data_IF_739231924322
#
_entry.id   IF_739231924322
#
_cell.length_a   1.000
_cell.length_b   1.000
_cell.length_c   1.000
_cell.angle_alpha   90.00
_cell.angle_beta   90.00
_cell.angle_gamma   90.00
#
_symmetry.space_group_name_H-M   'P 1'
#
loop_
_entity.id
_entity.type
_entity.pdbx_description
1 polymer ?
#
# COMPACT_ATOMS: atom_id res chain seq x y z
N UNK A 1 -32.06 23.10 -4.76
CA UNK A 1 -31.70 21.81 -5.51
C UNK A 1 -31.10 21.82 -6.47
N UNK A 2 -29.25 21.86 -5.99
CA UNK A 2 -28.02 21.38 -6.88
C UNK A 2 -28.05 20.07 -7.12
N UNK A 3 -28.05 19.90 -8.38
CA UNK A 3 -28.21 18.23 -8.31
C UNK A 3 -26.41 17.47 -7.93
N UNK A 4 -26.43 16.49 -7.53
CA UNK A 4 -24.92 15.63 -7.52
C UNK A 4 -24.53 14.88 -9.04
N UNK A 5 -24.44 15.38 -10.41
CA UNK A 5 -24.08 15.06 -10.95
C UNK A 5 -22.73 15.43 -11.39
N UNK A 6 -22.07 15.90 -10.39
CA UNK A 6 -20.53 16.73 -10.33
C UNK A 6 -19.17 15.60 -10.22
N UNK A 7 -19.83 14.20 -9.66
CA UNK A 7 -18.65 13.74 -9.24
C UNK A 7 -18.06 13.14 -10.52
N UNK A 8 -18.76 12.56 -11.59
CA UNK A 8 -17.81 11.39 -12.64
C UNK A 8 -17.75 13.03 -13.59
N UNK A 9 -18.12 13.84 -13.47
CA UNK A 9 -17.45 14.89 -14.64
C UNK A 9 -15.93 15.52 -14.11
N UNK A 10 -15.90 15.37 -12.61
CA UNK A 10 -14.82 15.61 -12.14
C UNK A 10 -13.42 14.77 -12.33
N UNK A 11 -14.10 13.39 -12.08
CA UNK A 11 -12.95 12.19 -12.75
C UNK A 11 -12.47 12.34 -14.17
N UNK A 12 -13.16 12.62 -14.63
CA UNK A 12 -12.81 12.27 -16.43
C UNK A 12 -11.76 13.80 -16.28
N UNK A 13 -12.01 14.98 -15.79
CA UNK A 13 -11.55 16.38 -16.03
C UNK A 13 -10.23 15.79 -15.22
N UNK A 14 -9.74 15.38 -14.45
CA UNK A 14 -8.78 14.91 -13.68
C UNK A 14 -7.52 13.66 -14.79
N UNK A 15 -8.29 13.03 -15.43
CA UNK A 15 -7.83 12.13 -16.59
C UNK A 15 -7.57 12.92 -17.77
N UNK A 16 -8.06 13.79 -18.07
CA UNK A 16 -8.09 14.24 -19.09
C UNK A 16 -7.11 15.36 -19.02
N UNK A 17 -7.04 15.97 -17.63
CA UNK A 17 -5.67 17.15 -17.33
C UNK A 17 -4.21 16.11 -17.12
N UNK A 18 -4.34 15.18 -17.61
CA UNK A 18 -2.95 13.99 -17.54
C UNK A 18 -2.60 13.96 -18.93
N UNK A 19 -3.13 14.10 -20.06
CA UNK A 19 -3.14 13.96 -21.75
C UNK A 19 -3.24 12.10 -21.54
N UNK A 20 -4.24 11.46 -20.32
CA UNK A 20 -4.64 10.16 -20.89
C UNK A 20 -5.31 9.92 -21.38
N UNK A 21 -5.40 10.06 -22.96
CA UNK A 21 -6.64 9.43 -24.20
C UNK A 21 -7.05 8.10 -23.49
N UNK A 22 -8.15 8.08 -22.76
CA UNK A 22 -8.76 6.71 -22.39
C UNK A 22 -9.74 6.90 -23.54
N UNK A 23 -10.07 5.79 -24.28
CA UNK A 23 -12.13 5.72 -24.71
C UNK A 23 -12.85 5.68 -23.52
N UNK A 24 -13.49 6.29 -23.65
CA UNK A 24 -14.69 6.93 -22.83
C UNK A 24 -15.71 5.40 -22.60
N UNK A 25 -15.44 4.47 -23.60
CA UNK A 25 -16.03 2.90 -24.18
C UNK A 25 -15.94 1.93 -23.22
N UNK A 26 -16.58 1.34 -22.23
CA UNK A 26 -16.15 0.40 -21.38
C UNK A 26 -15.40 -0.63 -21.98
N UNK A 27 -14.49 -1.08 -21.29
CA UNK A 27 -13.12 -2.10 -22.45
C UNK A 27 -13.21 -3.27 -22.06
N UNK A 28 -14.58 -3.69 -20.88
CA UNK A 28 -14.39 -4.62 -20.86
C UNK A 28 -15.67 -5.54 -21.27
N UNK A 29 -16.87 -4.43 -21.56
CA UNK A 29 -17.68 -5.07 -22.22
C UNK A 29 -18.26 -4.27 -24.03
N UNK A 30 -17.38 -2.96 -24.07
CA UNK A 30 -17.38 -2.31 -25.42
C UNK A 30 -18.88 -2.29 -25.91
N UNK A 31 -19.79 -1.90 -25.08
CA UNK A 31 -21.33 -1.60 -24.97
C UNK A 31 -21.62 -0.57 -25.02
N UNK A 32 -20.93 0.35 -23.58
CA UNK A 32 -21.89 1.72 -23.04
C UNK A 32 -20.19 2.62 -22.59
N UNK A 33 -20.80 3.59 -22.15
CA UNK A 33 -19.82 4.52 -21.67
C UNK A 33 -19.39 4.36 -20.22
N UNK A 34 -17.92 4.06 -19.67
CA UNK A 34 -17.42 4.02 -18.64
C UNK A 34 -17.93 5.14 -17.58
N UNK A 35 -18.43 4.52 -16.78
CA UNK A 35 -19.05 5.16 -15.66
C UNK A 35 -18.71 4.37 -14.20
N UNK A 36 -18.82 4.91 -13.06
CA UNK A 36 -18.81 4.00 -11.51
C UNK A 36 -19.86 3.37 -11.61
N UNK A 37 -21.41 3.27 -11.94
CA UNK A 37 -22.44 2.82 -12.24
C UNK A 37 -22.57 1.75 -13.12
N UNK A 38 -22.09 2.18 -14.24
CA UNK A 38 -21.44 1.12 -15.48
C UNK A 38 -20.87 0.10 -14.80
N UNK A 39 -19.65 0.51 -14.39
CA UNK A 39 -18.58 -0.71 -14.05
C UNK A 39 -19.08 -1.78 -12.75
N UNK A 40 -19.94 -1.13 -12.44
CA UNK A 40 -19.89 -1.88 -10.95
C UNK A 40 -21.50 -2.75 -11.01
N UNK A 41 -22.65 -2.06 -11.78
CA UNK A 41 -23.76 -1.99 -11.44
C UNK A 41 -24.59 -2.97 -12.97
N UNK A 42 -24.42 -1.90 -13.90
CA UNK A 42 -24.80 -2.18 -15.48
C UNK A 42 -24.41 -2.84 -16.22
N UNK A 43 -23.00 -3.13 -15.80
CA UNK A 43 -22.09 -3.71 -16.98
C UNK A 43 -22.68 -5.30 -16.94
N UNK A 44 -22.13 -5.77 -18.11
CA UNK A 44 -22.51 -7.18 -18.49
C UNK A 44 -22.03 -8.36 -17.76
N UNK A 45 -20.32 -7.87 -17.19
CA UNK A 45 -19.53 -8.46 -16.80
C UNK A 45 -19.37 -7.97 -15.48
N UNK A 46 -20.15 -7.10 -14.86
CA UNK A 46 -20.36 -6.99 -13.16
C UNK A 46 -21.55 -7.70 -12.84
N UNK A 47 -22.97 -7.45 -13.95
CA UNK A 47 -24.04 -8.68 -13.98
C UNK A 47 -23.32 -10.26 -13.33
N UNK A 48 -22.46 -10.72 -14.49
CA UNK A 48 -22.21 -12.02 -14.14
C UNK A 48 -20.97 -12.33 -13.00
N UNK A 49 -20.08 -11.56 -12.79
CA UNK A 49 -20.06 -11.25 -11.41
C UNK A 49 -20.32 -11.80 -10.15
N UNK A 50 -22.04 -10.67 -10.28
CA UNK A 50 -23.13 -10.62 -9.20
C UNK A 50 -23.96 -12.18 -9.21
N UNK A 51 -24.07 -12.50 -10.41
CA UNK A 51 -24.81 -13.91 -10.25
C UNK A 51 -23.86 -14.87 -9.87
N UNK A 52 -22.65 -14.95 -10.32
CA UNK A 52 -21.44 -16.09 -9.63
C UNK A 52 -21.61 -16.24 -7.89
N UNK A 53 -21.72 -14.89 -7.57
CA UNK A 53 -21.76 -14.20 -6.27
C UNK A 53 -23.14 -14.93 -5.46
N UNK A 54 -23.90 -15.05 -6.15
CA UNK A 54 -24.93 -15.69 -5.54
C UNK A 54 -25.07 -17.12 -6.14
N UNK A 55 -24.89 -17.71 -6.62
CA UNK A 55 -24.96 -18.90 -7.03
C UNK A 55 -23.83 -19.89 -6.23
N UNK A 56 -22.93 -18.93 -6.29
CA UNK A 56 -21.78 -19.95 -5.43
C UNK A 56 -21.77 -19.56 -3.97
N UNK A 57 -23.03 -18.72 -2.97
CA UNK A 57 -23.70 -18.57 -1.87
C UNK A 57 -22.78 -18.12 -1.33
N UNK A 58 -21.84 -16.57 -2.16
CA UNK A 58 -21.16 -16.04 -1.16
C UNK A 58 -22.46 -14.53 -0.82
N UNK A 59 -22.93 -14.17 -1.39
CA UNK A 59 -24.25 -13.42 -1.12
C UNK A 59 -25.54 -14.01 -0.83
N UNK A 60 -26.35 -13.87 -0.30
CA UNK A 60 -27.60 -14.44 -0.22
C UNK A 60 -28.49 -13.72 -1.28
N UNK A 61 -28.59 -13.08 -2.16
CA UNK A 61 -29.30 -12.07 -2.87
C UNK A 61 -28.34 -10.97 -3.63
N UNK A 62 -28.50 -10.50 -4.79
CA UNK A 62 -28.12 -9.35 -5.70
C UNK A 62 -28.71 -8.25 -4.39
N UNK A 63 -27.45 -7.05 -3.74
CA UNK A 63 -27.95 -6.75 -2.96
C UNK A 63 -28.54 -5.32 -3.44
N UNK A 64 -27.99 -5.08 -4.83
CA UNK A 64 -28.61 -3.61 -5.68
C UNK A 64 -29.95 -3.76 -5.89
N UNK A 65 -31.75 -3.50 -5.84
CA UNK A 65 -32.03 -3.42 -6.05
C UNK A 65 -33.34 -2.13 -7.06
N UNK A 66 -32.47 -1.19 -6.91
CA UNK A 66 -33.23 -0.26 -7.43
C UNK A 66 -32.83 -0.10 -8.47
N UNK A 67 -33.73 -0.03 -9.83
CA UNK A 67 -33.03 0.51 -10.76
C UNK A 67 -33.19 2.02 -11.41
N UNK A 68 -31.94 2.39 -11.55
CA UNK A 68 -31.42 4.48 -11.65
C UNK A 68 -30.72 4.06 -10.58
N UNK A 69 -30.92 3.94 -9.12
CA UNK A 69 -30.23 4.29 -8.36
C UNK A 69 -28.96 4.17 -8.74
N UNK A 70 -27.74 5.08 -8.02
CA UNK A 70 -26.49 5.37 -8.36
C UNK A 70 -25.57 4.16 -7.57
N UNK A 71 -24.29 3.63 -7.80
CA UNK A 71 -23.69 2.81 -6.51
C UNK A 71 -23.70 3.51 -5.23
N UNK A 72 -23.51 5.07 -4.97
CA UNK A 72 -23.11 5.72 -3.59
C UNK A 72 -24.26 5.71 -2.72
N UNK A 73 -25.86 5.71 -3.46
CA UNK A 73 -26.90 5.82 -3.35
C UNK A 73 -27.21 4.59 -2.23
N UNK A 74 -26.87 3.32 -3.15
CA UNK A 74 -27.30 2.17 -2.97
C UNK A 74 -26.10 1.24 -1.60
N UNK A 75 -25.15 1.73 -1.72
CA UNK A 75 -24.15 1.51 -0.76
C UNK A 75 -24.40 2.04 0.57
N UNK A 76 -25.04 3.40 0.62
CA UNK A 76 -25.47 4.26 1.52
C UNK A 76 -26.86 3.61 1.99
N UNK A 77 -27.62 3.35 1.47
CA UNK A 77 -28.95 2.46 2.20
C UNK A 77 -28.33 1.20 2.96
N UNK A 78 -27.48 0.68 2.19
CA UNK A 78 -26.66 -0.77 2.54
C UNK A 78 -26.18 -0.57 3.80
N UNK A 79 -25.44 0.49 3.95
CA UNK A 79 -24.74 0.59 5.41
C UNK A 79 -25.91 0.90 6.58
N UNK A 80 -26.78 1.96 5.87
CA UNK A 80 -27.66 2.76 7.05
C UNK A 80 -28.85 1.49 7.75
N UNK A 81 -29.32 0.24 6.52
CA UNK A 81 -29.48 -0.88 7.10
C UNK A 81 -28.81 -2.09 7.64
N UNK A 82 -27.25 -1.60 8.26
CA UNK A 82 -26.45 -2.87 8.95
C UNK A 82 -26.53 -4.14 8.13
N UNK A 83 -26.57 -3.78 6.67
CA UNK A 83 -26.82 -5.19 5.88
C UNK A 83 -25.40 -5.74 6.09
N UNK A 84 -25.50 -7.67 6.58
CA UNK A 84 -25.07 -8.38 7.55
C UNK A 84 -23.75 -8.63 6.39
N UNK A 85 -23.61 -8.37 5.06
CA UNK A 85 -22.78 -8.88 4.22
C UNK A 85 -22.12 -7.79 3.04
N UNK A 86 -22.46 -6.13 4.12
CA UNK A 86 -21.79 -5.62 3.41
C UNK A 86 -20.32 -5.48 2.88
N UNK A 87 -19.90 -5.80 3.80
CA UNK A 87 -18.29 -6.03 3.81
C UNK A 87 -17.78 -6.75 2.61
N UNK A 88 -18.30 -7.90 2.61
CA UNK A 88 -18.10 -8.82 1.37
C UNK A 88 -18.53 -8.19 -0.18
N UNK A 89 -19.28 -7.46 -0.20
CA UNK A 89 -20.02 -6.49 -0.98
C UNK A 89 -19.08 -5.73 -1.54
N UNK A 90 -17.89 -4.76 -0.39
CA UNK A 90 -16.99 -3.62 -0.69
C UNK A 90 -15.94 -4.76 -1.35
N UNK A 91 -15.17 -5.55 -0.87
CA UNK A 91 -14.58 -7.00 -1.74
C UNK A 91 -14.80 -6.73 -2.68
N UNK A 92 -15.65 -7.74 -3.38
CA UNK A 92 -16.26 -7.77 -4.31
C UNK A 92 -15.97 -6.66 -5.74
N UNK A 93 -17.04 -5.82 -4.98
CA UNK A 93 -16.47 -4.10 -5.87
C UNK A 93 -15.51 -3.80 -5.81
N UNK A 94 -14.43 -4.07 -5.59
CA UNK A 94 -13.26 -3.74 -5.28
C UNK A 94 -12.02 -5.00 -6.22
N UNK A 95 -12.71 -6.40 -5.95
CA UNK A 95 -11.95 -6.89 -6.96
C UNK A 95 -12.13 -6.46 -8.43
N UNK A 96 -13.36 -6.18 -8.55
CA UNK A 96 -14.20 -5.88 -10.02
C UNK A 96 -13.20 -4.77 -10.50
N UNK A 97 -13.38 -3.69 -9.58
CA UNK A 97 -12.00 -2.22 -9.68
C UNK A 97 -10.86 -3.33 -10.33
N UNK A 98 -10.41 -4.06 -9.59
CA UNK A 98 -8.92 -4.17 -9.81
C UNK A 98 -8.79 -5.42 -11.01
N UNK A 99 -10.15 -5.98 -11.05
CA UNK A 99 -9.77 -6.72 -12.49
C UNK A 99 -10.22 -5.75 -14.36
N UNK A 100 -10.97 -4.89 -13.76
CA UNK A 100 -11.07 -3.67 -14.88
C UNK A 100 -9.49 -3.09 -15.21
N UNK A 101 -8.69 -2.65 -13.53
CA UNK A 101 -7.87 -2.02 -14.17
C UNK A 101 -6.93 -3.19 -14.71
N UNK A 102 -6.80 -4.41 -14.31
CA UNK A 102 -5.61 -5.45 -14.80
C UNK A 102 -6.17 -5.51 -16.56
N UNK A 103 -7.52 -5.45 -16.81
CA UNK A 103 -7.51 -5.17 -18.52
C UNK A 103 -7.14 -3.73 -19.01
N UNK A 104 -7.37 -2.91 -18.40
CA UNK A 104 -6.71 -1.53 -19.11
C UNK A 104 -5.00 -1.41 -19.27
N UNK A 105 -5.01 -1.85 -18.00
CA UNK A 105 -3.31 -1.30 -17.78
C UNK A 105 -2.25 -2.52 -17.97
N UNK A 106 -2.85 -4.06 -18.04
CA UNK A 106 -1.75 -5.09 -18.39
C UNK A 106 -2.38 -5.94 -19.85
N UNK A 107 -3.38 -5.50 -20.29
CA UNK A 107 -3.87 -5.65 -21.27
C UNK A 107 -4.51 -7.98 -21.46
N UNK A 108 -4.94 -7.50 -19.99
CA UNK A 108 -5.29 -8.93 -19.47
C UNK A 108 -6.90 -9.30 -19.56
N UNK A 109 -7.29 -10.01 -19.86
CA UNK A 109 -8.73 -10.37 -19.87
C UNK A 109 -9.32 -10.38 -18.50
N UNK A 110 -10.75 -10.11 -18.36
CA UNK A 110 -11.41 -10.58 -17.35
C UNK A 110 -12.00 -11.74 -17.30
N UNK A 111 -11.57 -12.37 -15.94
CA UNK A 111 -12.45 -13.64 -15.96
C UNK A 111 -13.57 -13.07 -14.60
N UNK A 112 -14.94 -13.79 -14.51
CA UNK A 112 -15.85 -13.17 -13.61
C UNK A 112 -15.33 -14.23 -12.38
N UNK A 113 -15.30 -15.01 -12.71
CA UNK A 113 -15.06 -16.25 -11.77
C UNK A 113 -13.88 -16.13 -10.60
N UNK A 114 -12.53 -15.34 -11.76
CA UNK A 114 -11.51 -15.12 -10.99
C UNK A 114 -11.81 -13.68 -10.02
N UNK A 115 -12.50 -12.87 -10.73
CA UNK A 115 -13.39 -11.95 -9.86
C UNK A 115 -13.85 -12.24 -8.51
N UNK A 116 -14.63 -13.03 -8.49
CA UNK A 116 -15.34 -13.35 -7.25
C UNK A 116 -13.98 -14.59 -6.26
N UNK A 117 -13.23 -14.84 -7.02
CA UNK A 117 -12.24 -15.90 -6.20
C UNK A 117 -10.94 -15.22 -5.27
N UNK A 118 -10.92 -13.60 -5.94
CA UNK A 118 -10.21 -13.03 -5.47
C UNK A 118 -11.21 -12.29 -3.99
N UNK A 119 -11.80 -11.88 -4.35
CA UNK A 119 -12.84 -11.91 -2.99
C UNK A 119 -13.04 -12.67 -2.36
N UNK A 120 -13.15 -13.73 -2.19
CA UNK A 120 -13.42 -14.51 -1.29
C UNK A 120 -12.21 -14.77 -0.94
N UNK A 121 -10.99 -14.98 -1.39
CA UNK A 121 -9.34 -14.79 -1.08
C UNK A 121 -9.47 -13.72 0.05
N UNK A 122 -9.71 -12.28 -0.05
CA UNK A 122 -9.40 -10.99 0.26
C UNK A 122 -10.30 -10.98 1.60
N UNK A 123 -11.34 -11.59 1.70
CA UNK A 123 -12.28 -12.22 2.74
C UNK A 123 -11.37 -12.97 3.70
N UNK A 124 -10.96 -14.48 3.29
CA UNK A 124 -10.54 -15.44 4.38
C UNK A 124 -9.17 -14.33 4.64
N UNK A 125 -8.33 -13.82 4.33
CA UNK A 125 -7.77 -13.25 4.63
C UNK A 125 -7.60 -12.06 5.50
N UNK A 126 -9.22 -11.65 5.78
CA UNK A 126 -9.51 -10.64 6.16
C UNK A 126 -10.34 -11.40 7.33
N UNK A 127 -10.77 -12.09 7.91
CA UNK A 127 -11.17 -13.30 9.10
C UNK A 127 -10.14 -14.03 9.68
N UNK A 128 -9.44 -14.12 9.31
CA UNK A 128 -8.11 -14.65 9.83
C UNK A 128 -7.46 -13.31 10.58
N UNK A 129 -7.87 -12.43 10.24
CA UNK A 129 -6.89 -11.22 11.09
C UNK A 129 -8.23 -10.67 12.60
N UNK A 130 -8.85 -10.94 11.87
CA UNK A 130 -10.03 -10.42 12.79
C UNK A 130 -9.68 -11.69 13.97
N UNK A 131 -9.72 -13.01 13.90
CA UNK A 131 -9.85 -13.91 14.82
C UNK A 131 -8.29 -13.98 15.68
N UNK A 132 -7.31 -13.29 15.07
CA UNK A 132 -5.62 -13.22 15.54
C UNK A 132 -5.94 -12.28 16.59
N UNK A 133 -6.49 -10.62 16.35
CA UNK A 133 -6.98 -9.47 17.21
C UNK A 133 -7.69 -9.82 18.21
N UNK A 134 -8.55 -11.07 18.61
CA UNK A 134 -9.27 -11.37 19.68
C UNK A 134 -8.62 -12.14 20.75
N UNK A 135 -7.89 -13.05 20.42
CA UNK A 135 -7.07 -14.33 21.25
C UNK A 135 -5.49 -13.32 22.14
N UNK A 136 -5.58 -11.92 22.17
CA UNK A 136 -4.41 -11.50 22.81
C UNK A 136 -4.80 -11.02 24.11
N UNK A 137 -5.44 -11.78 25.09
CA UNK A 137 -6.81 -11.54 25.91
C UNK A 137 -6.64 -12.53 26.87
N UNK A 138 -5.69 -13.69 27.37
CA UNK A 138 -5.31 -13.82 28.52
C UNK A 138 -4.65 -15.38 28.53
N UNK A 139 -3.40 -15.09 29.56
CA UNK A 139 -2.52 -16.41 30.15
C UNK A 139 -1.40 -16.42 29.78
N UNK A 140 -0.49 -16.53 30.22
CA UNK A 140 0.98 -17.80 30.25
C UNK A 140 0.48 -18.97 30.39
N UNK A 141 0.85 -19.76 29.93
CA UNK A 141 1.57 -21.24 30.97
C UNK A 141 2.13 -21.74 29.74
N UNK A 142 3.68 -21.81 30.50
CA UNK A 142 4.99 -22.82 29.65
C UNK A 142 4.46 -24.33 29.74
N UNK A 143 4.96 -25.06 28.22
CA UNK A 143 5.37 -25.90 28.43
C UNK A 143 6.10 -26.57 27.10
N UNK A 144 7.44 -27.01 27.12
CA UNK A 144 8.13 -27.57 26.38
C UNK A 144 7.31 -28.71 25.51
N UNK A 145 7.75 -28.93 24.48
CA UNK A 145 7.52 -30.18 23.35
C UNK A 145 8.25 -29.96 22.24
N UNK A 146 9.79 -30.18 21.48
CA UNK A 146 10.34 -30.39 20.84
C UNK A 146 9.41 -31.52 20.21
N UNK A 147 9.22 -30.82 18.72
CA UNK A 147 9.21 -31.68 17.21
C UNK A 147 9.30 -30.72 16.34
N UNK A 148 10.08 -31.13 15.35
CA UNK A 148 10.82 -30.77 14.21
C UNK A 148 9.54 -30.84 13.34
N UNK A 149 9.15 -29.81 12.78
CA UNK A 149 7.69 -29.75 11.66
C UNK A 149 8.26 -28.29 11.02
N UNK A 150 8.66 -28.83 9.87
CA UNK A 150 9.11 -27.08 9.06
C UNK A 150 7.59 -26.84 8.06
N UNK A 151 6.96 -26.34 9.11
CA UNK A 151 5.76 -26.36 8.08
C UNK A 151 5.70 -24.85 7.54
N UNK A 152 5.80 -24.43 6.15
CA UNK A 152 6.14 -22.98 5.71
C UNK A 152 4.57 -22.38 6.28
N UNK A 153 4.28 -21.87 6.87
CA UNK A 153 2.87 -21.37 7.15
C UNK A 153 3.18 -19.61 6.13
N UNK A 154 2.05 -19.12 5.73
CA UNK A 154 2.74 -17.95 4.98
C UNK A 154 2.91 -17.08 5.71
N UNK A 155 3.61 -16.43 5.72
CA UNK A 155 4.13 -14.45 6.26
C UNK A 155 3.40 -14.01 5.92
N UNK A 156 2.10 -13.50 6.72
CA UNK A 156 1.31 -12.36 7.12
C UNK A 156 2.22 -10.85 6.97
N UNK A 157 2.73 -10.10 6.11
CA UNK A 157 3.27 -8.78 5.99
C UNK A 157 2.70 -7.55 5.61
N UNK A 158 3.16 -6.69 6.33
CA UNK A 158 2.17 -5.41 6.71
C UNK A 158 2.74 -4.16 7.18
N UNK A 159 2.73 -3.30 6.88
CA UNK A 159 3.55 -1.61 7.44
C UNK A 159 2.64 -1.84 9.66
N UNK A 160 3.72 -1.63 10.37
CA UNK A 160 3.10 -1.46 11.63
C UNK A 160 3.53 -0.11 11.99
N UNK A 161 2.65 0.66 12.91
CA UNK A 161 2.60 1.61 14.04
C UNK A 161 3.81 1.58 14.70
N UNK A 162 4.76 2.28 14.44
CA UNK A 162 5.93 2.51 15.81
C UNK A 162 4.98 2.48 17.41
N UNK A 163 6.16 2.36 18.20
CA UNK A 163 5.59 2.74 19.30
C UNK A 163 5.60 4.10 19.68
N UNK A 164 4.70 4.23 21.15
CA UNK A 164 3.95 5.39 21.22
C UNK A 164 4.90 6.31 21.75
N UNK A 165 5.35 7.82 20.93
CA UNK A 165 6.06 9.11 20.84
C UNK A 165 7.45 8.32 19.97
N UNK A 166 7.25 7.69 19.16
CA UNK A 166 8.26 7.44 18.01
C UNK A 166 7.75 7.63 16.77
N UNK A 167 8.51 8.34 16.42
CA UNK A 167 8.38 8.60 14.16
C UNK A 167 8.65 7.61 13.46
N UNK A 168 8.70 6.90 12.89
CA UNK A 168 8.71 5.77 11.74
C UNK A 168 9.41 5.98 10.76
N UNK A 169 10.71 6.04 10.14
CA UNK A 169 11.24 6.49 9.26
C UNK A 169 11.43 5.00 7.92
N UNK A 170 10.18 5.18 6.95
CA UNK A 170 10.65 3.96 6.05
C UNK A 170 11.61 4.74 5.20
N UNK A 171 12.73 3.79 4.96
CA UNK A 171 13.71 4.02 3.68
C UNK A 171 13.42 3.37 2.72
N UNK A 172 13.95 3.37 1.21
CA UNK A 172 14.35 2.33 -0.01
C UNK A 172 14.96 3.15 -0.67
N UNK A 173 15.64 2.46 -1.55
CA UNK A 173 16.81 2.67 -2.75
C UNK A 173 16.12 1.91 -4.05
N UNK A 174 15.81 3.13 -5.24
CA UNK A 174 15.13 1.98 -6.32
C UNK A 174 16.24 1.95 -7.38
N UNK A 175 16.62 1.31 -8.29
CA UNK A 175 16.81 1.54 -9.91
C UNK A 175 16.50 1.62 -10.89
N UNK A 176 16.75 2.26 -11.91
CA UNK A 176 16.31 2.27 -13.66
C UNK A 176 17.21 2.23 -14.06
N UNK A 177 16.76 2.21 -15.43
CA UNK A 177 17.83 2.43 -17.01
C UNK A 177 18.75 3.65 -16.61
N UNK A 178 18.01 4.47 -16.36
CA UNK A 178 18.98 5.93 -16.15
C UNK A 178 19.50 5.92 -15.10
N UNK A 179 19.37 5.86 -13.78
CA UNK A 179 20.20 5.71 -12.69
C UNK A 179 19.85 5.01 -11.18
N UNK A 180 19.68 5.57 -10.02
CA UNK A 180 18.96 5.41 -8.80
C UNK A 180 18.51 6.60 -8.26
N UNK A 181 17.74 6.07 -7.32
CA UNK A 181 17.20 7.00 -6.44
C UNK A 181 16.47 6.76 -4.68
N UNK A 182 16.95 7.65 -4.16
CA UNK A 182 16.57 7.49 -2.54
C UNK A 182 15.22 7.98 -2.85
N UNK A 183 14.64 7.09 -1.45
CA UNK A 183 13.23 7.67 -1.07
C UNK A 183 12.97 7.44 0.44
N UNK A 184 12.73 8.69 1.15
CA UNK A 184 11.79 8.36 2.32
C UNK A 184 10.84 8.54 3.04
N UNK A 185 9.97 8.18 4.36
CA UNK A 185 8.68 8.41 4.69
C UNK A 185 8.93 8.86 6.08
N UNK A 186 8.24 9.80 6.40
CA UNK A 186 7.91 9.74 8.12
C UNK A 186 6.76 9.88 8.44
N UNK A 187 6.48 9.41 9.09
CA UNK A 187 5.08 9.75 9.93
C UNK A 187 5.39 9.11 11.70
N UNK A 188 4.13 9.57 11.92
CA UNK A 188 3.90 9.49 13.76
C UNK A 188 3.22 8.31 14.13
N UNK A 189 3.55 7.83 15.44
CA UNK A 189 2.95 6.88 15.96
C UNK A 189 1.39 6.92 15.95
N UNK A 190 0.66 7.64 15.52
CA UNK A 190 -0.47 7.26 14.95
C UNK A 190 -0.92 7.24 13.15
N UNK A 191 0.58 7.46 12.90
CA UNK A 191 0.24 6.78 11.39
C UNK A 191 0.23 7.60 10.29
N UNK A 192 0.09 9.10 10.90
CA UNK A 192 0.33 10.31 10.09
C UNK A 192 0.89 10.79 9.24
N UNK A 193 1.08 11.28 8.68
CA UNK A 193 1.70 11.27 7.17
C UNK A 193 2.58 12.85 7.95
N UNK A 194 3.90 12.86 8.12
CA UNK A 194 4.72 14.32 8.18
C UNK A 194 5.56 14.47 7.46
N UNK A 195 6.67 14.01 6.44
CA UNK A 195 6.74 14.72 5.34
C UNK A 195 7.40 12.90 4.64
N UNK A 196 8.04 13.48 2.94
CA UNK A 196 8.77 12.56 2.59
C UNK A 196 9.82 13.36 2.04
N UNK A 197 10.94 12.46 1.31
CA UNK A 197 11.61 12.62 0.39
C UNK A 197 12.28 12.08 -0.63
N UNK A 198 12.92 12.61 -1.49
CA UNK A 198 13.52 11.94 -2.75
C UNK A 198 14.61 12.76 -3.09
N UNK A 199 15.60 12.03 -3.87
CA UNK A 199 17.15 12.40 -4.57
C UNK A 199 17.22 11.45 -5.92
N UNK A 200 17.24 11.78 -7.19
CA UNK A 200 17.87 11.41 -7.45
C UNK A 200 19.22 10.88 -7.68
N UNK A 201 20.62 9.77 -8.46
CA UNK A 201 21.44 9.63 -8.30
C UNK A 201 22.03 8.96 -9.45
N UNK A 202 22.45 10.03 -10.61
CA UNK A 202 22.69 9.20 -11.74
C UNK A 202 23.61 7.92 -12.08
N UNK A 203 24.47 7.83 -11.02
CA UNK A 203 25.88 6.71 -10.89
C UNK A 203 25.73 5.69 -10.31
N UNK A 204 24.53 6.36 -9.39
CA UNK A 204 24.66 5.14 -8.09
C UNK A 204 24.23 3.65 -8.24
N UNK A 205 24.50 2.83 -7.42
CA UNK A 205 24.38 1.08 -7.02
C UNK A 205 22.86 1.47 -5.86
N UNK A 206 21.74 0.36 -6.25
CA UNK A 206 21.11 0.39 -5.24
C UNK A 206 21.33 0.73 -3.45
N UNK A 207 22.83 -0.23 -3.25
CA UNK A 207 22.96 0.14 -2.03
C UNK A 207 23.40 1.18 -1.83
N UNK A 208 23.95 2.27 -2.44
CA UNK A 208 24.10 3.48 -2.16
C UNK A 208 22.58 4.30 -1.83
N UNK A 209 21.56 4.07 -2.81
CA UNK A 209 20.61 4.75 -2.79
C UNK A 209 20.15 4.31 -1.38
N UNK A 210 19.78 3.32 -1.37
CA UNK A 210 19.20 2.74 0.28
C UNK A 210 19.58 3.26 1.23
N UNK A 211 21.50 3.40 1.20
CA UNK A 211 22.34 4.14 2.41
C UNK A 211 21.83 5.85 2.57
N UNK A 212 21.89 6.29 1.40
CA UNK A 212 21.26 7.70 0.90
C UNK A 212 20.07 8.04 1.33
N UNK A 213 18.90 7.23 1.17
CA UNK A 213 17.21 7.05 1.79
C UNK A 213 17.35 7.10 3.19
N UNK A 214 18.46 6.12 4.05
CA UNK A 214 18.78 5.93 5.20
C UNK A 214 18.96 7.58 6.22
N UNK A 215 20.21 7.67 5.01
CA UNK A 215 20.66 9.35 5.84
C UNK A 215 19.81 10.56 5.71
N UNK A 216 19.45 10.86 4.78
CA UNK A 216 18.31 11.66 4.04
C UNK A 216 17.10 11.83 5.15
N UNK A 217 16.64 10.85 5.14
CA UNK A 217 15.65 10.26 6.01
C UNK A 217 15.75 10.73 7.72
N UNK A 218 16.82 10.08 7.92
CA UNK A 218 17.23 10.30 9.60
C UNK A 218 17.78 12.15 9.29
N UNK A 219 18.51 12.96 8.54
CA UNK A 219 18.76 14.21 8.73
C UNK A 219 17.24 15.26 8.73
N UNK A 220 16.61 14.64 7.78
CA UNK A 220 15.00 14.93 8.18
C UNK A 220 14.37 15.28 8.89
N UNK A 221 14.29 13.95 9.51
CA UNK A 221 13.47 13.76 11.23
C UNK A 221 14.17 14.97 12.15
N UNK A 222 15.70 14.55 12.19
CA UNK A 222 15.93 15.89 13.32
C UNK A 222 16.03 17.09 12.94
N UNK A 223 16.05 17.34 11.73
CA UNK A 223 15.84 18.83 11.33
C UNK A 223 14.44 19.39 11.99
N UNK A 224 13.45 18.09 11.75
CA UNK A 224 12.11 18.65 11.97
C UNK A 224 12.09 18.67 13.59
N UNK A 225 12.94 18.32 14.65
CA UNK A 225 13.13 18.57 15.86
C UNK A 225 13.07 17.14 16.94
N UNK A 226 12.72 15.69 15.41
CA UNK A 226 12.68 14.32 16.19
C UNK A 226 13.48 14.04 16.43
N UNK A 227 13.76 13.49 18.02
CA UNK A 227 14.73 12.71 18.44
C UNK A 227 14.35 10.80 18.81
N UNK A 228 13.14 10.82 18.75
CA UNK A 228 12.78 9.37 19.05
C UNK A 228 12.69 8.56 17.65
N UNK A 229 12.98 7.49 16.83
CA UNK A 229 13.25 6.98 15.83
C UNK A 229 13.06 5.54 15.79
N UNK A 230 11.58 4.99 15.39
CA UNK A 230 11.59 3.57 14.58
C UNK A 230 12.20 3.78 12.70
N UNK A 231 13.45 3.22 12.78
CA UNK A 231 13.73 3.16 11.32
C UNK A 231 13.76 1.83 10.61
N UNK A 232 13.08 1.48 9.44
CA UNK A 232 12.88 0.13 8.57
C UNK A 232 12.55 0.53 7.37
N UNK A 233 13.50 -0.84 6.94
CA UNK A 233 13.86 -0.79 5.16
C UNK A 233 13.98 -2.26 4.91
N UNK A 234 13.60 -2.95 3.83
CA UNK A 234 14.07 -4.07 2.86
C UNK A 234 15.30 -4.58 2.71
N UNK A 235 16.39 -3.43 3.20
CA UNK A 235 17.82 -4.20 2.30
C UNK A 235 18.53 -3.98 3.93
N UNK A 236 18.45 -5.56 4.15
CA UNK A 236 19.25 -5.63 5.22
C UNK A 236 20.99 -5.57 5.26
N UNK A 237 21.80 -5.63 4.71
CA UNK A 237 23.21 -5.01 3.90
C UNK A 237 23.02 -3.63 5.09
N UNK A 238 22.29 -2.75 4.30
CA UNK A 238 22.81 -1.64 5.16
C UNK A 238 21.97 -1.53 6.34
N UNK A 239 20.98 -2.44 6.98
CA UNK A 239 20.77 -2.25 8.41
C UNK A 239 21.70 -3.48 9.02
N UNK A 240 22.59 -4.17 8.83
CA UNK A 240 23.43 -4.91 9.39
C UNK A 240 24.79 -3.79 9.76
N UNK A 241 24.52 -2.93 8.71
CA UNK A 241 26.15 -2.67 7.97
C UNK A 241 26.01 -1.61 9.35
N UNK A 242 24.82 -0.46 9.51
CA UNK A 242 24.61 0.23 9.96
C UNK A 242 24.51 0.32 11.81
N UNK A 243 24.46 -0.96 12.43
CA UNK A 243 24.44 -1.64 13.42
C UNK A 243 25.08 -2.10 13.84
N UNK A 244 26.57 -2.12 12.74
CA UNK A 244 27.79 -2.54 13.40
C UNK A 244 27.76 -4.19 13.16
N UNK A 245 26.93 -5.05 12.86
CA UNK A 245 26.97 -6.12 12.76
C UNK A 245 27.47 -7.08 11.65
N UNK A 246 28.33 -6.09 10.78
CA UNK A 246 29.21 -6.79 9.08
C UNK A 246 30.00 -4.94 8.99
N UNK A 247 30.63 -5.53 8.35
CA UNK A 247 32.03 -4.02 7.90
C UNK A 247 31.16 -3.82 7.12
N UNK A 248 30.97 -2.60 7.52
CA UNK A 248 30.30 -1.72 5.73
C UNK A 248 31.28 -2.16 4.61
N UNK A 249 30.13 -2.19 3.63
CA UNK A 249 30.52 -2.33 1.72
C UNK A 249 31.55 -0.85 2.05
N UNK A 250 32.81 -0.87 1.21
CA UNK A 250 33.28 0.67 1.20
C UNK A 250 32.60 1.96 0.20
N UNK A 251 31.28 0.86 -0.39
CA UNK A 251 29.98 1.85 -1.28
C UNK A 251 29.50 3.10 -0.50
N UNK A 252 29.13 2.33 0.66
CA UNK A 252 28.36 3.35 1.44
C UNK A 252 28.92 3.38 2.92
N UNK A 253 30.28 3.23 3.23
CA UNK A 253 31.03 3.66 3.98
C UNK A 253 30.70 5.21 5.19
N UNK A 254 31.11 6.22 3.65
CA UNK A 254 31.24 7.64 4.55
C UNK A 254 29.56 7.80 4.70
N UNK A 255 28.42 7.14 4.26
CA UNK A 255 27.32 7.46 4.25
C UNK A 255 27.06 6.56 5.54
N UNK A 256 27.83 5.80 5.84
CA UNK A 256 27.05 5.29 7.02
C UNK A 256 28.31 6.25 8.52
N UNK A 257 29.07 6.53 7.93
CA UNK A 257 29.79 7.47 9.04
C UNK A 257 28.83 8.64 9.34
N UNK A 258 28.19 9.49 8.13
CA UNK A 258 27.33 10.78 8.66
C UNK A 258 25.92 9.76 9.28
N UNK A 259 25.16 8.76 9.07
CA UNK A 259 24.41 7.99 9.84
C UNK A 259 25.06 8.18 11.42
N UNK A 260 26.24 7.79 11.75
CA UNK A 260 26.69 7.11 13.32
C UNK A 260 26.66 8.31 14.26
N UNK A 261 27.30 9.88 13.25
CA UNK A 261 27.19 10.76 13.59
C UNK A 261 25.99 11.80 13.45
N UNK A 262 24.82 11.07 13.32
CA UNK A 262 23.31 11.94 13.07
C UNK A 262 22.66 11.08 14.67
N UNK A 263 22.77 10.20 14.84
CA UNK A 263 22.66 8.66 15.55
C UNK A 263 23.06 9.26 16.43
N UNK A 264 23.75 9.57 17.22
CA UNK A 264 24.08 10.87 18.50
C UNK A 264 23.32 11.98 19.00
N UNK A 265 22.73 12.27 18.11
CA UNK A 265 21.52 13.27 17.91
C UNK A 265 20.44 13.04 18.68
N UNK A 266 20.30 11.46 18.62
CA UNK A 266 18.91 10.43 18.83
C UNK A 266 18.84 10.41 20.76
N UNK A 267 17.63 10.87 20.89
CA UNK A 267 17.42 10.30 22.43
C UNK A 267 17.22 9.12 22.00
N UNK A 268 16.50 8.09 21.53
CA UNK A 268 16.40 6.60 21.08
C UNK A 268 15.95 6.53 19.41
N UNK A 269 17.36 5.36 18.85
CA UNK A 269 16.87 5.04 17.55
C UNK A 269 16.70 3.81 17.67
N UNK A 270 16.37 2.98 16.79
CA UNK A 270 16.07 1.49 16.65
C UNK A 270 15.89 0.88 14.78
N UNK A 271 16.90 0.37 14.40
CA UNK A 271 16.53 -0.53 13.12
C UNK A 271 16.01 -1.48 12.86
N UNK A 272 15.21 -1.65 12.20
CA UNK A 272 14.17 -3.13 11.93
C UNK A 272 14.40 -3.15 10.12
N UNK A 273 14.57 -4.44 10.37
CA UNK A 273 13.81 -5.24 8.98
C UNK A 273 12.62 -5.03 8.68
N UNK A 274 12.72 -4.23 7.25
CA UNK A 274 10.86 -4.84 6.85
C UNK A 274 10.83 -5.45 5.45
N UNK A 275 10.02 -6.15 5.27
CA UNK A 275 9.46 -6.34 3.91
C UNK A 275 9.21 -5.75 3.31
N UNK A 276 9.28 -6.15 1.63
CA UNK A 276 9.49 -5.07 1.10
C UNK A 276 7.24 -4.62 1.08
N UNK A 277 6.79 -5.72 1.08
CA UNK A 277 5.20 -5.70 1.09
C UNK A 277 4.98 -4.91 1.93
N UNK A 278 5.68 -4.41 3.39
CA UNK A 278 5.50 -3.17 4.23
C UNK A 278 6.21 -2.45 4.11
N UNK A 279 7.28 -2.35 2.97
CA UNK A 279 8.18 -0.77 2.88
C UNK A 279 6.74 -0.32 1.50
N UNK A 280 5.87 -0.14 1.05
CA UNK A 280 5.54 0.12 0.06
C UNK A 280 5.23 1.54 -0.35
N UNK A 281 5.14 2.50 0.82
CA UNK A 281 5.67 3.81 0.56
C UNK A 281 6.86 4.18 -0.04
N UNK A 282 8.10 3.91 1.24
CA UNK A 282 9.28 4.52 0.72
C UNK A 282 9.68 3.89 -0.60
N UNK A 283 9.65 2.54 -1.23
CA UNK A 283 9.09 1.74 -2.23
C UNK A 283 8.68 2.68 -3.40
N UNK A 284 7.88 3.57 -3.21
CA UNK A 284 7.35 4.34 -4.63
C UNK A 284 7.87 5.71 -4.11
N UNK A 285 8.50 6.18 -2.95
CA UNK A 285 9.37 7.48 -3.17
C UNK A 285 10.29 7.54 -4.16
N UNK A 286 10.81 6.29 -3.80
CA UNK A 286 12.54 6.35 -4.32
C UNK A 286 12.14 5.64 -6.06
N UNK A 287 10.73 5.01 -6.34
CA UNK A 287 10.56 4.79 -7.71
C UNK A 287 9.84 6.50 -8.42
N UNK A 288 9.11 7.44 -7.38
CA UNK A 288 9.02 8.37 -8.07
C UNK A 288 10.63 9.66 -8.23
N UNK A 289 11.53 9.08 -7.63
CA UNK A 289 12.86 9.96 -7.80
C UNK A 289 13.56 9.62 -8.98
N UNK A 290 13.30 8.14 -9.25
CA UNK A 290 13.50 7.83 -10.20
C UNK A 290 13.18 8.81 -11.96
N UNK A 291 11.21 9.18 -11.19
CA UNK A 291 10.85 9.79 -12.76
C UNK A 291 11.67 11.17 -12.95
N UNK A 292 11.35 11.47 -11.44
CA UNK A 292 11.39 13.12 -11.31
C UNK A 292 12.97 13.33 -11.59
N UNK A 293 13.95 12.77 -11.60
CA UNK A 293 14.95 12.96 -12.35
C UNK A 293 15.59 14.38 -11.50
N UNK A 294 15.24 14.87 -10.11
CA UNK A 294 15.66 15.93 -9.23
C UNK A 294 17.56 15.34 -8.68
N UNK A 295 18.69 15.85 -8.42
CA UNK A 295 19.59 15.30 -7.82
C UNK A 295 19.67 16.11 -6.59
N UNK A 296 18.42 17.19 -6.20
CA UNK A 296 18.44 17.90 -5.14
C UNK A 296 17.74 17.37 -4.57
N UNK A 297 17.56 17.00 -2.66
CA UNK A 297 16.82 16.33 -2.08
C UNK A 297 15.48 17.28 -1.86
N UNK A 298 14.61 16.44 -2.84
CA UNK A 298 13.08 17.20 -2.89
C UNK A 298 12.07 16.38 -1.81
N UNK A 299 11.87 17.65 -1.38
CA UNK A 299 10.54 17.23 -0.11
C UNK A 299 9.34 17.99 -0.09
N UNK A 300 8.95 16.18 0.20
CA UNK A 300 6.82 16.96 0.13
C UNK A 300 5.86 16.43 1.65
N UNK A 301 5.65 17.64 1.87
CA UNK A 301 4.97 17.99 3.24
C UNK A 301 3.45 17.87 3.44
N UNK A 302 2.87 17.31 2.20
CA UNK A 302 1.49 16.32 1.79
C UNK A 302 2.25 15.23 0.60
N UNK A 303 1.13 14.33 0.52
CA UNK A 303 1.40 13.49 -0.29
C UNK A 303 1.36 14.27 -1.32
N UNK A 304 2.54 14.11 -2.32
CA UNK A 304 2.51 14.18 -3.68
C UNK A 304 1.50 13.62 -5.03
N UNK A 305 1.01 12.66 -4.59
CA UNK A 305 -0.27 12.26 -5.70
C UNK A 305 -1.10 11.29 -4.98
N UNK A 306 -2.20 10.97 -5.51
CA UNK A 306 -3.24 10.16 -4.87
C UNK A 306 -3.31 9.09 -4.91
N UNK A 307 -2.15 8.48 -5.64
CA UNK A 307 -1.53 6.84 -5.29
C UNK A 307 -1.01 6.86 -4.39
N UNK A 308 0.36 8.07 -3.95
CA UNK A 308 0.80 7.94 -2.87
C UNK A 308 -0.37 7.45 -1.17
N UNK A 309 -1.41 8.50 -1.13
CA UNK A 309 -2.02 8.47 -0.39
C UNK A 309 -2.53 7.92 -0.14
N UNK A 310 -2.99 6.85 -1.13
CA UNK A 310 -3.35 5.23 -0.91
C UNK A 310 -2.57 4.00 -0.22
N UNK A 311 -1.41 4.50 -0.93
CA UNK A 311 -0.38 3.68 0.00
C UNK A 311 -0.36 3.75 2.09
N UNK A 312 -0.60 4.86 1.97
CA UNK A 312 -0.44 5.54 3.42
C UNK A 312 -1.88 5.42 4.05
N UNK A 313 -2.77 4.91 3.27
CA UNK A 313 -4.17 4.54 3.90
C UNK A 313 -4.29 3.38 4.09
N UNK A 314 -3.84 2.58 2.91
CA UNK A 314 -3.58 1.54 3.31
C UNK A 314 -2.85 0.83 4.11
N UNK A 315 -1.85 0.81 4.69
CA UNK A 315 -0.92 0.87 5.72
C UNK A 315 -1.27 1.12 6.94
N UNK A 316 -2.22 2.33 7.50
CA UNK A 316 -3.24 2.94 8.59
C UNK A 316 -4.21 1.88 8.74
N UNK A 317 -4.80 1.26 7.59
CA UNK A 317 -5.93 -0.11 7.73
C UNK A 317 -5.27 -1.21 8.24
N UNK A 318 -3.76 -1.15 8.71
CA UNK A 318 -3.47 -2.37 8.49
C UNK A 318 -3.39 -3.47 7.57
N UNK A 319 -3.41 -3.36 6.26
CA UNK A 319 -3.36 -3.93 4.96
C UNK A 319 -1.81 -4.79 4.69
N UNK A 320 -2.05 -6.30 4.88
CA UNK A 320 -1.51 -7.05 4.52
C UNK A 320 -0.87 -7.53 3.43
N UNK A 321 0.28 -7.75 2.68
CA UNK A 321 0.34 -8.92 1.73
C UNK A 321 0.71 -10.52 2.44
N UNK A 322 0.66 -11.45 1.23
CA UNK A 322 0.98 -12.60 1.86
C UNK A 322 2.25 -12.74 1.14
N UNK A 323 2.86 -13.39 1.69
CA UNK A 323 4.76 -13.76 1.28
C UNK A 323 4.23 -15.15 1.29
N UNK A 324 3.98 -15.82 0.03
CA UNK A 324 4.27 -17.33 -0.28
C UNK A 324 5.83 -17.90 0.25
N UNK A 325 6.30 -18.67 0.79
CA UNK A 325 7.77 -19.26 1.24
C UNK A 325 8.15 -19.20 -0.30
N UNK A 326 9.06 -18.91 -0.83
CA UNK A 326 10.07 -19.89 -2.04
C UNK A 326 11.12 -20.51 -1.80
#
# INVERSE_FOLDING_TARGET
MATMSSCSTFERHLIALRHIQLDPVCPACREDIEDSDHIFLSCPMAHKVWELAVTHQWLPSIPFAHPGSSLCEELHLLAQTQYPQLSRVVLLLWSMWKSRNTLVFNNESISPMGTLLRAKRGWAEWMIRQSSSASTSSTAFSSTHHSLQTSCSPQIIGWALPRGGFIKLNFDGSKSTTGAAAGFVLRTWKGGFIQAGTRFLEHASVLVAEATAMRDGICAALQAGYRRLEVEGDNTIVLKAVQKHIQPPWQIATILEDIWNMISSCELISFRHIYREGNMAADWMAKYGCSLRCHLLSFFYSPPCREFLFILVDDNLGRTLVRRAT
#
